data_IF_918182200472
#
_entry.id   IF_918182200472
#
_cell.length_a   1.000
_cell.length_b   1.000
_cell.length_c   1.000
_cell.angle_alpha   90.00
_cell.angle_beta   90.00
_cell.angle_gamma   90.00
#
_symmetry.space_group_name_H-M   'P 1'
#
loop_
_entity.id
_entity.type
_entity.pdbx_description
1 polymer ?
#
# COMPACT_ATOMS: atom_id res chain seq x y z
N UNK A 1 37.61 -11.75 7.11
CA UNK A 1 36.62 -10.72 8.09
C UNK A 1 36.05 -11.75 8.80
N UNK A 2 35.08 -12.56 8.77
CA UNK A 2 34.42 -13.34 9.71
C UNK A 2 35.12 -13.62 10.79
N UNK A 3 36.43 -14.77 10.66
CA UNK A 3 37.20 -15.14 11.69
C UNK A 3 37.62 -14.20 12.36
N UNK A 4 38.60 -13.12 11.81
CA UNK A 4 38.96 -12.08 12.62
C UNK A 4 37.60 -11.36 13.48
N UNK A 5 36.61 -10.97 13.04
CA UNK A 5 35.59 -10.66 13.65
C UNK A 5 35.52 -11.27 14.99
N UNK A 6 35.04 -12.68 14.76
CA UNK A 6 34.33 -13.38 15.74
C UNK A 6 35.16 -13.37 17.12
N UNK A 7 36.91 -13.61 16.76
CA UNK A 7 37.65 -13.54 17.44
C UNK A 7 37.96 -12.30 18.17
N UNK A 8 38.02 -11.10 17.92
CA UNK A 8 37.71 -9.94 18.47
C UNK A 8 36.42 -9.75 19.35
N UNK A 9 35.52 -10.00 18.58
CA UNK A 9 34.10 -10.43 19.56
C UNK A 9 34.30 -10.83 21.14
N UNK A 10 35.15 -12.11 20.92
CA UNK A 10 34.98 -12.86 22.01
C UNK A 10 35.99 -12.33 22.78
N UNK A 11 37.30 -11.70 22.40
CA UNK A 11 38.46 -10.66 23.28
C UNK A 11 37.93 -9.55 24.12
N UNK A 12 36.86 -8.91 22.84
CA UNK A 12 35.68 -7.81 23.90
C UNK A 12 34.91 -8.17 24.69
N UNK A 13 34.50 -9.44 24.80
CA UNK A 13 33.49 -10.03 25.63
C UNK A 13 34.35 -10.48 27.31
N UNK A 14 35.75 -10.52 27.09
CA UNK A 14 36.49 -11.01 28.48
C UNK A 14 37.06 -9.66 28.78
N UNK A 15 36.72 -8.58 28.14
CA UNK A 15 36.93 -7.16 28.94
C UNK A 15 38.38 -6.32 28.41
N UNK A 16 39.11 -7.02 27.52
CA UNK A 16 40.28 -6.38 26.73
C UNK A 16 39.95 -5.45 25.55
N UNK A 17 40.05 -4.04 25.76
CA UNK A 17 39.52 -3.01 25.16
C UNK A 17 40.35 -2.56 23.92
N UNK A 18 41.62 -3.01 24.46
CA UNK A 18 42.76 -3.01 22.92
C UNK A 18 42.41 -3.73 21.51
N UNK A 19 42.02 -3.15 20.92
CA UNK A 19 41.86 -3.87 19.03
C UNK A 19 41.05 -3.16 18.77
N UNK A 20 39.66 -2.43 18.71
CA UNK A 20 38.60 -1.85 17.75
C UNK A 20 39.59 -1.28 16.74
N UNK A 21 40.75 -0.69 16.81
CA UNK A 21 41.03 0.49 15.55
C UNK A 21 41.94 -0.69 15.15
N UNK A 22 42.30 -1.67 15.65
CA UNK A 22 43.42 -2.89 14.64
C UNK A 22 43.13 -3.47 14.09
N UNK A 23 41.25 -3.96 14.27
CA UNK A 23 40.32 -4.49 13.86
C UNK A 23 39.78 -4.20 12.49
N UNK A 24 39.93 -2.50 12.90
CA UNK A 24 39.22 -1.81 11.45
C UNK A 24 40.28 -1.46 10.46
N UNK A 25 41.50 -0.99 11.07
CA UNK A 25 42.89 -1.00 10.40
C UNK A 25 42.62 -2.50 9.06
N UNK A 26 42.82 -3.46 9.68
CA UNK A 26 43.04 -4.80 9.33
C UNK A 26 42.05 -4.86 8.02
N UNK A 27 40.67 -4.91 8.66
CA UNK A 27 39.31 -5.00 7.55
C UNK A 27 39.28 -3.95 6.55
N UNK A 28 40.03 -2.65 6.72
CA UNK A 28 40.01 -2.13 5.42
C UNK A 28 41.26 -2.59 4.70
N UNK A 29 42.61 -3.04 5.35
CA UNK A 29 43.47 -3.20 4.20
C UNK A 29 43.18 -4.98 3.57
N UNK A 30 41.86 -5.53 3.95
CA UNK A 30 41.45 -6.95 3.34
C UNK A 30 40.68 -6.59 2.56
N UNK A 31 39.66 -5.27 2.50
CA UNK A 31 38.79 -4.90 1.67
C UNK A 31 39.79 -4.09 0.46
N UNK A 32 40.76 -3.29 1.01
CA UNK A 32 41.72 -2.70 -0.08
C UNK A 32 42.37 -4.01 -1.04
N UNK A 33 42.60 -5.20 -0.35
CA UNK A 33 43.00 -5.98 -1.46
C UNK A 33 42.41 -6.94 -2.16
N UNK A 34 40.92 -6.94 -1.47
CA UNK A 34 39.90 -7.78 -2.02
C UNK A 34 39.73 -6.63 -3.61
N UNK A 35 39.60 -5.65 -3.73
CA UNK A 35 39.13 -4.90 -4.71
C UNK A 35 40.00 -4.50 -5.80
N UNK A 36 41.41 -4.66 -5.19
CA UNK A 36 42.67 -4.50 -6.36
C UNK A 36 42.44 -6.19 -7.10
N UNK A 37 42.17 -7.09 -6.42
CA UNK A 37 41.92 -8.46 -6.91
C UNK A 37 41.13 -8.61 -7.57
N UNK A 38 39.71 -7.64 -7.61
CA UNK A 38 38.52 -7.61 -8.52
C UNK A 38 38.63 -6.82 -9.93
N UNK A 39 39.89 -5.59 -9.82
CA UNK A 39 39.88 -4.74 -10.61
C UNK A 39 40.95 -5.50 -11.75
N UNK A 40 42.03 -6.14 -10.74
CA UNK A 40 43.25 -6.73 -11.58
C UNK A 40 42.52 -8.22 -12.74
N UNK A 41 41.55 -8.79 -12.26
CA UNK A 41 40.63 -9.94 -12.90
C UNK A 41 39.36 -9.36 -13.72
N UNK A 42 39.74 -8.01 -14.21
CA UNK A 42 38.32 -7.08 -14.95
C UNK A 42 36.91 -7.40 -14.27
N UNK A 43 36.67 -7.82 -12.53
CA UNK A 43 35.74 -7.68 -12.17
C UNK A 43 35.04 -6.52 -11.87
N UNK A 44 34.06 -5.55 -11.63
CA UNK A 44 33.65 -4.67 -10.96
C UNK A 44 33.80 -4.89 -9.60
N UNK A 45 34.22 -3.45 -9.03
CA UNK A 45 34.28 -3.37 -7.54
C UNK A 45 32.92 -4.15 -6.45
N UNK A 46 31.77 -3.94 -6.97
CA UNK A 46 30.35 -4.30 -6.45
C UNK A 46 30.29 -5.99 -6.73
N UNK A 47 31.29 -6.55 -7.82
CA UNK A 47 31.13 -7.97 -8.24
C UNK A 47 30.76 -8.95 -7.11
N UNK A 48 31.32 -8.43 -5.90
CA UNK A 48 30.78 -9.64 -4.89
C UNK A 48 29.84 -9.60 -3.58
N UNK A 49 29.11 -8.33 -4.21
CA UNK A 49 28.26 -7.54 -3.70
C UNK A 49 26.49 -8.36 -3.83
N UNK A 50 25.92 -8.66 -2.88
CA UNK A 50 24.75 -9.60 -3.11
C UNK A 50 24.14 -8.53 -3.65
N UNK A 51 22.99 -8.86 -5.05
CA UNK A 51 21.95 -7.78 -5.50
C UNK A 51 20.92 -7.70 -4.76
N UNK A 52 20.62 -6.89 -4.01
CA UNK A 52 19.18 -6.85 -3.06
C UNK A 52 17.77 -6.42 -3.88
N UNK A 53 16.70 -6.62 -3.65
CA UNK A 53 15.88 -6.71 -4.39
C UNK A 53 15.50 -5.01 -3.85
N UNK A 54 15.75 -4.97 -2.58
CA UNK A 54 15.25 -3.72 -1.62
C UNK A 54 15.96 -3.54 -1.31
N UNK A 55 17.44 -1.78 -1.83
CA UNK A 55 17.98 -1.84 -0.90
C UNK A 55 18.20 -1.18 0.51
N UNK A 56 16.46 -0.73 0.45
CA UNK A 56 16.22 -0.22 2.33
C UNK A 56 17.02 -1.41 3.09
N UNK A 57 16.02 -2.51 3.11
CA UNK A 57 16.06 -3.50 4.17
C UNK A 57 16.95 -4.81 3.82
N UNK A 58 17.85 -4.79 2.57
CA UNK A 58 18.17 -5.61 2.00
C UNK A 58 18.04 -7.31 2.16
N UNK A 59 16.14 -7.22 1.37
CA UNK A 59 15.94 -8.08 1.45
C UNK A 59 15.35 -9.16 2.61
N UNK A 60 15.40 -8.61 3.93
CA UNK A 60 15.16 -9.00 5.06
C UNK A 60 13.75 -9.04 5.51
N UNK A 61 13.31 -8.17 4.78
CA UNK A 61 11.80 -7.19 4.98
C UNK A 61 11.95 -5.99 6.10
N UNK A 62 12.83 -6.13 7.05
CA UNK A 62 12.76 -5.21 8.47
C UNK A 62 13.45 -4.22 8.49
N UNK A 63 13.45 -3.20 8.98
CA UNK A 63 14.13 -2.09 8.66
C UNK A 63 14.33 -1.89 10.95
N UNK A 64 14.91 -2.38 11.54
CA UNK A 64 15.20 -2.25 12.67
C UNK A 64 13.94 -3.41 13.09
N UNK A 65 12.82 -3.33 13.66
CA UNK A 65 11.35 -3.79 14.67
C UNK A 65 10.19 -3.87 13.68
N UNK A 66 10.49 -2.84 12.64
CA UNK A 66 9.42 -2.19 11.75
C UNK A 66 9.77 -2.86 10.18
N UNK A 67 8.26 -3.74 9.89
CA UNK A 67 8.17 -3.67 8.63
C UNK A 67 8.91 -2.90 7.37
N UNK A 68 9.38 -3.56 6.37
CA UNK A 68 10.10 -2.26 5.53
C UNK A 68 8.71 -2.53 4.79
N UNK A 69 8.59 -1.34 3.92
CA UNK A 69 7.59 -1.14 2.77
C UNK A 69 7.30 -2.19 1.53
N UNK A 70 8.71 -2.96 1.31
CA UNK A 70 8.54 -4.04 0.31
C UNK A 70 8.06 -5.44 0.67
N UNK A 71 8.77 -5.47 2.39
CA UNK A 71 7.34 -6.55 3.44
C UNK A 71 6.18 -6.06 3.34
N UNK A 72 5.24 -5.06 3.43
CA UNK A 72 4.16 -4.81 3.34
C UNK A 72 3.07 -4.68 1.69
N UNK A 73 4.01 -4.74 0.57
CA UNK A 73 3.67 -5.09 -0.47
C UNK A 73 3.80 -6.00 -1.19
N UNK A 74 4.45 -6.43 -0.12
CA UNK A 74 4.17 -8.30 -0.51
C UNK A 74 3.31 -8.82 0.01
N UNK A 75 3.04 -8.40 1.26
CA UNK A 75 1.72 -9.18 1.97
C UNK A 75 0.40 -8.41 1.06
N UNK A 76 0.46 -6.94 0.96
CA UNK A 76 -1.17 -6.80 0.40
C UNK A 76 -0.82 -7.42 -1.02
N UNK A 77 0.08 -7.56 -2.05
CA UNK A 77 0.24 -8.72 -3.18
C UNK A 77 -0.29 -9.82 -2.46
N UNK A 78 -0.12 -10.91 -1.81
CA UNK A 78 -0.64 -12.15 -1.10
C UNK A 78 -2.29 -11.85 -1.41
N UNK A 79 -3.03 -10.78 -0.53
CA UNK A 79 -4.09 -10.96 -0.26
C UNK A 79 -4.70 -10.72 -1.57
N UNK A 80 -4.25 -9.70 -2.35
CA UNK A 80 -4.95 -9.68 -3.97
C UNK A 80 -5.00 -10.15 -5.13
N UNK A 81 -3.96 -11.45 -5.06
CA UNK A 81 -3.63 -12.60 -5.55
C UNK A 81 -4.83 -13.49 -5.53
N UNK A 82 -5.97 -13.09 -5.39
CA UNK A 82 -7.22 -14.00 -5.61
C UNK A 82 -8.57 -13.07 -6.58
N UNK A 83 -8.38 -11.87 -6.75
CA UNK A 83 -8.51 -10.89 -6.77
C UNK A 83 -8.44 -10.76 -8.94
N UNK A 84 -9.18 -10.62 -9.73
CA UNK A 84 -8.77 -9.79 -10.73
C UNK A 84 -8.69 -8.57 -10.60
N UNK A 85 -8.59 -7.81 -9.27
CA UNK A 85 -8.51 -6.35 -9.15
C UNK A 85 -6.79 -5.86 -9.62
N UNK A 86 -5.80 -7.02 -9.31
CA UNK A 86 -4.38 -5.55 -9.67
C UNK A 86 -4.39 -6.01 -11.38
N UNK A 87 -5.61 -7.11 -12.22
CA UNK A 87 -4.87 -6.63 -13.66
C UNK A 87 -6.21 -6.01 -14.26
N UNK A 88 -6.73 -5.38 -13.67
CA UNK A 88 -8.24 -4.04 -13.91
C UNK A 88 -6.70 -2.63 -13.11
N UNK A 89 -6.40 -2.81 -12.23
CA UNK A 89 -5.73 -1.32 -11.66
C UNK A 89 -4.56 -0.97 -12.78
N UNK A 90 -3.60 -2.10 -13.41
CA UNK A 90 -2.98 -1.64 -14.60
C UNK A 90 -3.63 -1.19 -15.82
N UNK A 91 -4.98 -1.39 -15.83
CA UNK A 91 -5.56 -0.33 -16.57
C UNK A 91 -6.73 0.77 -16.31
N UNK A 92 -6.96 0.95 -15.31
CA UNK A 92 -8.05 1.88 -14.60
C UNK A 92 -6.90 2.33 -13.73
N UNK A 93 -6.47 3.36 -13.65
CA UNK A 93 -5.61 4.91 -12.93
C UNK A 93 -5.57 5.87 -13.46
N UNK A 94 -5.01 6.78 -12.90
CA UNK A 94 -4.56 8.54 -12.67
C UNK A 94 -4.27 8.63 -14.43
N UNK A 95 -3.15 7.52 -15.13
CA UNK A 95 -2.41 7.73 -16.05
C UNK A 95 -3.32 7.45 -17.49
N UNK A 96 -4.33 6.57 -16.99
CA UNK A 96 -5.32 6.14 -18.24
C UNK A 96 -6.78 7.05 -18.03
N UNK A 97 -6.90 7.81 -17.04
CA UNK A 97 -7.76 8.48 -16.99
C UNK A 97 -8.14 9.55 -17.96
N UNK A 98 -9.18 9.36 -18.91
CA UNK A 98 -9.48 10.27 -19.96
C UNK A 98 -10.60 11.69 -19.98
N UNK A 99 -10.49 12.61 -20.09
CA UNK A 99 -11.69 13.42 -20.01
C UNK A 99 -12.73 13.67 -21.28
N UNK A 100 -11.80 12.90 -22.28
CA UNK A 100 -12.92 13.10 -23.53
C UNK A 100 -14.03 12.49 -23.76
N UNK A 101 -14.49 11.91 -22.74
CA UNK A 101 -15.55 10.78 -22.59
C UNK A 101 -16.92 11.76 -21.88
N UNK A 102 -16.22 13.41 -21.57
CA UNK A 102 -17.54 13.99 -20.89
C UNK A 102 -17.21 15.19 -21.87
N UNK A 103 -18.44 15.61 -21.74
CA UNK A 103 -19.07 16.33 -22.30
C UNK A 103 -18.51 17.84 -22.12
N UNK A 104 -18.16 18.30 -23.00
CA UNK A 104 -18.07 20.12 -22.48
C UNK A 104 -19.05 21.27 -23.20
N UNK A 105 -20.27 20.88 -23.53
CA UNK A 105 -21.33 21.27 -23.69
C UNK A 105 -22.90 21.46 -22.88
N UNK A 106 -22.91 20.33 -22.14
CA UNK A 106 -23.77 19.61 -21.43
C UNK A 106 -23.69 19.95 -19.86
N UNK A 107 -24.59 20.85 -19.45
CA UNK A 107 -24.46 21.84 -18.25
C UNK A 107 -25.41 20.79 -17.29
N UNK A 108 -25.32 20.68 -16.46
CA UNK A 108 -25.63 20.39 -15.33
C UNK A 108 -26.40 21.25 -14.11
N UNK A 109 -27.86 21.54 -14.30
CA UNK A 109 -28.98 22.90 -14.34
C UNK A 109 -28.41 23.69 -12.62
N UNK A 110 -28.11 22.36 -11.59
CA UNK A 110 -28.02 23.04 -10.09
C UNK A 110 -26.48 23.10 -10.03
N UNK A 111 -25.40 23.35 -10.90
CA UNK A 111 -24.40 23.55 -10.56
C UNK A 111 -23.79 24.42 -11.46
N UNK A 112 -23.87 24.47 -12.69
CA UNK A 112 -23.51 25.27 -14.28
C UNK A 112 -22.12 24.92 -14.77
N UNK A 113 -21.81 23.80 -14.36
CA UNK A 113 -20.67 22.87 -15.01
C UNK A 113 -20.79 22.28 -16.34
N UNK A 114 -20.32 22.13 -16.37
CA UNK A 114 -20.26 21.06 -17.51
C UNK A 114 -20.14 19.20 -17.32
N UNK A 115 -20.25 18.63 -17.64
CA UNK A 115 -19.88 17.22 -17.31
C UNK A 115 -18.30 16.98 -17.17
N UNK A 116 -17.88 17.79 -18.27
CA UNK A 116 -16.05 17.76 -18.17
C UNK A 116 -15.64 18.53 -17.02
N UNK A 117 -16.02 19.64 -16.53
CA UNK A 117 -15.71 20.40 -15.76
C UNK A 117 -16.01 19.65 -14.10
N UNK A 118 -17.34 18.99 -13.93
CA UNK A 118 -17.34 18.07 -12.92
C UNK A 118 -16.33 16.79 -12.96
N UNK A 119 -16.11 16.20 -13.89
CA UNK A 119 -15.13 14.82 -13.74
C UNK A 119 -13.77 15.19 -13.84
N UNK A 120 -13.76 16.93 -13.81
CA UNK A 120 -12.05 17.51 -13.55
C UNK A 120 -12.10 17.65 -11.65
N UNK A 121 -13.42 17.91 -11.38
CA UNK A 121 -13.16 18.26 -10.24
C UNK A 121 -12.78 17.11 -8.94
N UNK A 122 -13.93 16.50 -9.48
CA UNK A 122 -13.80 14.66 -8.98
C UNK A 122 -12.11 14.21 -8.84
N UNK A 123 -11.64 14.31 -10.20
CA UNK A 123 -10.45 13.96 -10.58
C UNK A 123 -9.29 14.65 -9.37
N UNK A 124 -9.46 15.90 -9.38
CA UNK A 124 -8.69 16.80 -8.48
C UNK A 124 -8.56 16.25 -6.90
N UNK A 125 -9.77 16.18 -6.90
CA UNK A 125 -10.22 16.19 -4.98
C UNK A 125 -9.49 14.47 -5.04
N UNK A 126 -9.87 13.52 -6.03
CA UNK A 126 -9.31 12.00 -6.09
C UNK A 126 -7.69 12.33 -5.87
N UNK A 127 -7.31 12.88 -6.55
CA UNK A 127 -5.89 13.21 -6.06
C UNK A 127 -5.35 13.83 -5.29
N UNK A 128 -5.81 14.67 -5.00
CA UNK A 128 -5.72 15.41 -4.04
C UNK A 128 -5.97 14.26 -2.49
N UNK A 129 -6.77 13.91 -2.23
CA UNK A 129 -7.41 12.83 -1.31
C UNK A 129 -6.02 11.58 -0.82
N UNK A 130 -5.75 11.31 -2.37
CA UNK A 130 -4.28 10.24 -2.33
C UNK A 130 -3.10 10.99 -1.89
N UNK A 131 -2.45 12.30 -2.71
CA UNK A 131 -1.54 13.09 -1.83
C UNK A 131 -1.39 12.99 -0.71
N UNK A 132 -2.44 13.44 0.42
CA UNK A 132 -2.70 13.95 1.27
C UNK A 132 -3.03 12.60 2.52
N UNK A 133 -2.88 11.69 1.80
CA UNK A 133 -3.34 10.56 2.81
C UNK A 133 -2.86 10.02 3.82
N UNK A 134 -1.47 10.35 3.55
CA UNK A 134 -1.01 10.19 5.41
C UNK A 134 -0.87 11.39 6.05
N UNK A 135 -1.38 12.14 5.68
CA UNK A 135 -1.05 13.49 6.63
C UNK A 135 -2.95 14.03 6.38
N UNK A 136 -3.81 13.70 6.45
CA UNK A 136 -5.24 13.78 6.84
C UNK A 136 -6.00 12.43 6.72
N UNK A 137 -7.02 13.14 7.45
CA UNK A 137 -7.87 11.54 8.21
C UNK A 137 -9.18 11.80 7.16
N UNK A 138 -9.81 11.99 5.70
CA UNK A 138 -11.17 11.70 4.86
C UNK A 138 -11.51 10.46 4.51
N UNK A 139 -12.90 10.74 4.41
CA UNK A 139 -13.66 9.58 3.64
C UNK A 139 -14.37 10.74 2.25
N UNK A 140 -14.30 9.81 1.13
CA UNK A 140 -14.69 10.33 0.27
C UNK A 140 -16.18 9.55 -0.27
N UNK A 141 -17.19 10.14 -0.53
CA UNK A 141 -17.92 9.82 -1.23
C UNK A 141 -18.17 10.16 -2.25
N UNK A 142 -18.38 8.85 -3.60
CA UNK A 142 -18.41 9.57 -5.02
C UNK A 142 -20.24 9.13 -5.30
N UNK A 143 -20.39 9.79 -5.66
CA UNK A 143 -22.01 9.77 -6.26
C UNK A 143 -22.39 10.30 -7.33
N UNK A 144 -23.61 10.04 -8.10
CA UNK A 144 -23.84 10.63 -9.58
C UNK A 144 -24.31 8.77 -10.43
N UNK A 145 -24.76 9.59 -11.54
CA UNK A 145 -25.37 8.57 -12.97
C UNK A 145 -24.25 7.50 -13.03
N UNK A 146 -24.96 6.09 -13.29
CA UNK A 146 -24.12 5.08 -13.70
C UNK A 146 -23.23 5.49 -15.08
N UNK A 147 -22.03 5.04 -14.89
CA UNK A 147 -21.55 5.11 -15.96
C UNK A 147 -20.62 6.72 -16.12
N UNK A 148 -20.98 7.10 -15.12
CA UNK A 148 -20.03 8.49 -15.02
C UNK A 148 -18.38 8.66 -15.01
N UNK A 149 -17.70 7.23 -14.31
CA UNK A 149 -16.83 6.64 -14.24
C UNK A 149 -16.75 6.96 -12.32
N UNK A 150 -17.22 6.79 -11.58
CA UNK A 150 -17.48 6.50 -10.22
C UNK A 150 -15.96 5.10 -9.69
N UNK A 151 -16.57 4.37 -10.56
CA UNK A 151 -15.76 3.14 -10.35
C UNK A 151 -14.11 3.21 -10.88
N UNK A 152 -14.16 3.84 -11.81
CA UNK A 152 -12.93 3.81 -12.23
C UNK A 152 -12.22 4.72 -11.56
N UNK A 153 -12.80 6.31 -11.02
CA UNK A 153 -11.60 6.71 -10.24
C UNK A 153 -11.59 6.19 -9.00
N UNK A 154 -12.42 5.26 -8.43
CA UNK A 154 -12.10 4.32 -7.00
C UNK A 154 -10.85 3.40 -7.16
N UNK A 155 -10.90 2.80 -8.55
CA UNK A 155 -9.55 2.42 -8.94
C UNK A 155 -8.70 2.87 -8.85
N UNK A 156 -8.62 4.16 -9.37
CA UNK A 156 -7.35 5.16 -9.86
C UNK A 156 -6.93 5.27 -8.24
N UNK A 157 -7.55 5.16 -7.28
CA UNK A 157 -7.19 5.83 -5.88
C UNK A 157 -6.61 4.57 -5.00
N UNK A 158 -7.69 3.46 -5.73
CA UNK A 158 -7.00 2.60 -5.04
C UNK A 158 -5.28 2.00 -5.72
N UNK A 159 -5.01 1.94 -7.00
CA UNK A 159 -3.88 1.79 -7.65
C UNK A 159 -2.69 2.86 -6.99
N UNK A 160 -2.67 3.93 -7.19
CA UNK A 160 -1.89 4.81 -6.42
C UNK A 160 -1.86 4.77 -4.67
N UNK A 161 -2.13 4.11 -3.89
CA UNK A 161 -2.41 3.87 -2.56
C UNK A 161 -1.42 2.87 -2.44
N UNK A 162 -2.05 1.51 -3.29
CA UNK A 162 -1.59 0.11 -3.12
C UNK A 162 0.17 0.47 -3.70
N UNK A 163 0.67 1.55 -4.68
CA UNK A 163 1.89 1.97 -4.93
C UNK A 163 2.69 2.13 -4.00
N UNK A 164 1.67 2.62 -3.20
CA UNK A 164 2.09 3.54 -2.10
C UNK A 164 2.33 2.65 -0.57
N UNK A 165 2.38 1.54 -1.08
CA UNK A 165 2.45 0.46 0.18
C UNK A 165 1.45 0.54 1.21
N UNK A 166 0.17 1.20 0.97
CA UNK A 166 -1.06 1.57 1.67
C UNK A 166 -1.75 -0.01 2.00
N UNK A 167 -2.61 -0.57 3.03
CA UNK A 167 -3.62 -1.26 2.75
C UNK A 167 -4.63 -0.93 2.08
N UNK A 168 -4.77 -1.47 0.70
CA UNK A 168 -6.63 -0.92 0.47
C UNK A 168 -7.40 -2.22 0.33
N UNK A 169 -8.30 -2.07 0.65
CA UNK A 169 -9.56 -3.38 0.74
C UNK A 169 -10.53 -3.00 -0.05
N UNK A 170 -11.17 -3.55 -0.98
CA UNK A 170 -11.77 -3.40 -2.36
C UNK A 170 -13.14 -4.04 -2.66
N UNK A 171 -14.22 -3.83 -2.02
CA UNK A 171 -15.43 -5.13 -1.94
C UNK A 171 -16.51 -3.95 -2.91
N UNK A 172 -17.11 -5.20 -3.64
CA UNK A 172 -18.37 -4.79 -3.57
C UNK A 172 -19.48 -4.49 -2.45
N UNK A 173 -20.58 -3.46 -2.72
CA UNK A 173 -21.41 -3.44 -1.36
C UNK A 173 -21.89 -4.90 -0.83
N UNK A 174 -22.74 -6.08 -1.60
CA UNK A 174 -22.63 -7.20 -1.53
C UNK A 174 -22.25 -8.05 -0.92
N UNK A 175 -20.42 -8.14 -1.21
CA UNK A 175 -19.71 -9.12 -1.03
C UNK A 175 -19.29 -8.39 0.51
N UNK A 176 -19.21 -6.97 0.56
CA UNK A 176 -18.33 -6.47 1.97
C UNK A 176 -20.15 -7.02 3.03
N UNK A 177 -21.27 -6.76 2.86
CA UNK A 177 -22.04 -7.29 3.90
C UNK A 177 -22.17 -8.81 4.10
N UNK A 178 -22.10 -9.49 2.67
CA UNK A 178 -22.19 -11.24 2.78
C UNK A 178 -20.81 -11.37 4.09
N UNK A 179 -19.96 -10.83 4.05
CA UNK A 179 -18.65 -11.12 4.74
C UNK A 179 -18.93 -10.68 6.38
N UNK A 180 -19.19 -9.65 6.94
CA UNK A 180 -19.64 -9.30 7.74
C UNK A 180 -21.21 -9.55 8.34
N UNK A 181 -22.00 -10.61 7.88
CA UNK A 181 -22.86 -11.17 8.10
C UNK A 181 -22.47 -12.45 8.44
N UNK A 182 -21.52 -13.48 7.66
CA UNK A 182 -21.05 -14.57 8.09
C UNK A 182 -20.54 -14.48 9.44
N UNK A 183 -19.95 -13.40 10.09
CA UNK A 183 -19.17 -13.21 11.43
C UNK A 183 -20.06 -13.17 12.43
N UNK A 184 -21.12 -13.21 12.44
CA UNK A 184 -22.28 -13.13 13.38
C UNK A 184 -22.41 -14.49 13.81
N UNK A 185 -22.46 -15.39 12.82
CA UNK A 185 -22.76 -17.16 12.62
C UNK A 185 -21.06 -17.95 13.75
N UNK A 186 -19.89 -17.45 12.78
CA UNK A 186 -18.39 -17.92 13.72
C UNK A 186 -18.35 -17.17 14.83
N UNK A 187 -18.09 -18.33 15.85
CA UNK A 187 -17.54 -17.87 17.09
C UNK A 187 -15.95 -17.05 16.97
N UNK A 188 -15.71 -17.31 15.72
CA UNK A 188 -14.08 -17.06 15.38
C UNK A 188 -14.59 -16.07 14.88
N UNK A 189 -13.81 -14.75 15.16
CA UNK A 189 -13.72 -13.62 13.98
C UNK A 189 -12.57 -14.09 12.66
N UNK A 190 -12.86 -14.59 11.70
CA UNK A 190 -12.27 -14.47 10.76
C UNK A 190 -11.17 -13.67 10.27
N UNK A 191 -9.66 -13.95 9.72
CA UNK A 191 -8.56 -13.23 8.98
C UNK A 191 -9.38 -11.80 8.27
N UNK A 192 -10.18 -12.34 7.40
CA UNK A 192 -10.81 -11.29 6.74
C UNK A 192 -11.07 -10.07 7.24
N UNK A 193 -11.95 -10.03 8.39
CA UNK A 193 -12.96 -9.02 8.85
C UNK A 193 -12.00 -8.29 9.58
N UNK A 194 -10.96 -8.65 10.16
CA UNK A 194 -10.22 -7.75 10.40
C UNK A 194 -9.15 -6.78 9.66
N UNK A 195 -9.28 -7.34 8.73
CA UNK A 195 -8.48 -6.50 7.34
C UNK A 195 -9.60 -5.50 7.28
N UNK A 196 -10.76 -5.71 6.91
CA UNK A 196 -11.80 -4.50 6.39
C UNK A 196 -11.79 -3.34 7.48
N UNK A 197 -11.76 -3.55 8.99
CA UNK A 197 -11.19 -2.38 10.17
C UNK A 197 -10.12 -1.91 9.79
N UNK A 198 -9.13 -2.72 9.72
CA UNK A 198 -7.76 -1.93 9.93
C UNK A 198 -6.94 -1.64 8.85
N UNK A 199 -7.21 -2.21 7.70
CA UNK A 199 -7.55 -1.33 6.12
C UNK A 199 -7.04 -0.06 6.02
N UNK A 200 -5.92 0.24 5.31
CA UNK A 200 -5.64 2.00 5.43
C UNK A 200 -6.71 2.51 5.04
N UNK A 201 -7.19 1.92 3.52
CA UNK A 201 -8.86 2.34 2.90
C UNK A 201 -9.62 1.60 2.65
N UNK A 202 -10.79 1.55 2.61
CA UNK A 202 -11.52 0.29 2.69
C UNK A 202 -12.43 1.69 1.28
N UNK A 203 -12.81 0.43 0.25
CA UNK A 203 -13.39 1.03 -0.95
C UNK A 203 -15.22 0.06 -0.78
N UNK A 204 -15.69 1.01 -1.15
CA UNK A 204 -17.10 0.16 -1.10
C UNK A 204 -17.84 0.96 -2.52
N UNK A 205 -17.93 -0.35 -3.19
CA UNK A 205 -18.70 0.13 -4.49
C UNK A 205 -19.81 -0.68 -4.98
N UNK A 206 -20.84 -0.28 -5.72
CA UNK A 206 -21.79 -0.32 -6.06
C UNK A 206 -23.09 -0.41 -5.37
N UNK A 207 -22.70 1.07 -4.21
CA UNK A 207 -23.43 1.16 -2.69
C UNK A 207 -24.72 1.17 -3.06
N UNK A 208 -25.74 0.61 -2.69
CA UNK A 208 -27.46 1.07 -2.89
C UNK A 208 -27.90 -0.03 -4.32
N UNK A 209 -26.79 -0.91 -4.72
CA UNK A 209 -27.54 -2.39 -5.61
C UNK A 209 -28.22 -3.25 -4.87
N UNK A 210 -27.85 -3.31 -3.11
CA UNK A 210 -28.11 -4.61 -2.63
C UNK A 210 -29.69 -3.89 -2.48
N UNK A 211 -30.38 -5.64 -1.53
CA UNK A 211 -31.87 -5.18 -0.62
C UNK A 211 -31.77 -4.32 0.52
N UNK A 212 -31.90 -2.98 0.50
CA UNK A 212 -32.07 -2.37 1.69
C UNK A 212 -32.48 -3.06 2.57
N UNK A 213 -31.96 -3.09 3.59
CA UNK A 213 -33.11 -3.53 5.26
C UNK A 213 -32.48 -3.10 5.82
N UNK A 214 -32.82 -3.18 6.78
CA UNK A 214 -32.14 -3.06 8.49
C UNK A 214 -30.91 -3.30 9.17
N UNK A 215 -31.08 -4.83 8.85
CA UNK A 215 -29.82 -5.12 8.92
C UNK A 215 -28.41 -4.29 7.66
N UNK A 216 -28.61 -4.55 6.82
CA UNK A 216 -27.53 -3.95 6.00
C UNK A 216 -26.92 -2.54 6.94
N UNK A 217 -28.20 -1.69 6.16
CA UNK A 217 -27.91 0.03 7.13
C UNK A 217 -27.31 -0.19 8.74
N UNK A 218 -28.09 -0.87 9.24
CA UNK A 218 -26.68 -1.11 10.79
C UNK A 218 -25.79 -1.44 10.79
N UNK A 219 -25.54 -2.43 9.19
CA UNK A 219 -23.96 -2.93 9.14
C UNK A 219 -22.70 -1.61 9.16
N UNK A 220 -23.42 -1.16 7.49
CA UNK A 220 -22.77 0.00 7.23
C UNK A 220 -22.26 0.88 8.35
N UNK A 221 -23.32 1.11 8.84
CA UNK A 221 -23.39 2.62 10.02
C UNK A 221 -22.22 1.80 10.86
N UNK A 222 -21.98 0.85 11.45
CA UNK A 222 -21.53 -0.37 12.01
C UNK A 222 -19.70 -0.13 11.84
N UNK A 223 -19.39 -0.22 10.74
CA UNK A 223 -18.55 -0.60 9.92
C UNK A 223 -17.93 1.12 9.68
N UNK A 224 -18.63 1.88 9.16
CA UNK A 224 -17.75 3.04 8.81
C UNK A 224 -17.96 3.83 10.08
N UNK A 225 -18.35 3.82 11.04
CA UNK A 225 -18.11 4.54 12.91
C UNK A 225 -16.69 3.86 13.43
N UNK A 226 -16.71 2.37 13.36
CA UNK A 226 -15.67 2.04 13.62
C UNK A 226 -14.34 2.11 12.99
N UNK A 227 -14.58 2.29 12.21
CA UNK A 227 -13.63 3.49 11.07
C UNK A 227 -12.86 4.50 11.19
N UNK A 228 -14.13 5.06 11.49
CA UNK A 228 -14.01 6.61 11.89
C UNK A 228 -12.86 6.73 13.23
N UNK A 229 -13.57 5.35 13.81
CA UNK A 229 -13.20 5.80 15.43
C UNK A 229 -11.52 5.27 15.08
N UNK A 230 -11.05 4.43 14.72
CA UNK A 230 -9.86 4.29 14.29
C UNK A 230 -8.72 5.19 13.46
N UNK A 231 -9.57 5.99 12.50
CA UNK A 231 -9.08 6.93 11.47
C UNK A 231 -8.81 6.39 10.80
N UNK A 232 -9.60 5.20 9.99
CA UNK A 232 -9.11 4.66 8.74
C UNK A 232 -10.35 4.63 7.66
N UNK A 233 -9.54 5.28 6.73
CA UNK A 233 -10.45 6.12 5.55
C UNK A 233 -11.07 5.23 4.64
N UNK A 234 -12.09 5.60 4.64
CA UNK A 234 -13.57 4.70 3.44
C UNK A 234 -14.20 5.62 2.81
#
# INVERSE_FOLDING_TARGET
>A
VATLSAKKARALLSGESSGLEDLKAAISLLSQERNALLVCNSYPEDYLELPYKCPVCQDTGYVGSQKCTCFKKAEIELLYTQSNLKEILKKENFDHFSFDYYSDTMKNEATGLTERETARRAYDIARGFVRNFDSSFENLFLYGDTGVGKTFLSHCIAHDLLESAHCVMYFSAFDLFELLADSKFSRDKTEGQEFVFDSDLLIIDDLGTELTNSFVSSQLFLCINERIMRRKST
#
